data_IF_265894826533
#
_entry.id   IF_265894826533
#
_cell.length_a   1.000
_cell.length_b   1.000
_cell.length_c   1.000
_cell.angle_alpha   90.00
_cell.angle_beta   90.00
_cell.angle_gamma   90.00
#
_symmetry.space_group_name_H-M   'P 1'
#
loop_
_entity.id
_entity.type
_entity.pdbx_description
1 polymer ?
#
# COMPACT_ATOMS: atom_id res chain seq x y z
N UNK A 1 27.52 17.19 -14.27
CA UNK A 1 26.29 16.77 -14.44
C UNK A 1 26.40 15.90 -13.10
N UNK A 2 25.45 15.95 -12.45
CA UNK A 2 25.19 15.06 -10.54
C UNK A 2 24.76 13.93 -11.32
N UNK A 3 25.32 12.38 -11.30
CA UNK A 3 24.80 11.36 -11.26
C UNK A 3 23.81 10.58 -10.48
N UNK A 4 22.40 10.20 -10.45
CA UNK A 4 21.34 9.69 -9.89
C UNK A 4 21.18 8.23 -10.13
N UNK A 5 21.33 7.52 -9.45
CA UNK A 5 20.65 6.22 -9.33
C UNK A 5 19.95 5.36 -7.85
N UNK A 6 19.10 4.44 -8.64
CA UNK A 6 18.04 3.95 -7.71
C UNK A 6 18.83 2.61 -6.70
N UNK A 7 18.88 2.77 -5.97
CA UNK A 7 19.76 2.09 -4.62
C UNK A 7 18.69 0.94 -4.05
N UNK A 8 17.49 1.07 -4.09
CA UNK A 8 16.59 -0.28 -3.34
C UNK A 8 15.09 0.01 -3.93
N UNK A 9 14.38 -0.92 -4.28
CA UNK A 9 13.47 -1.61 -4.91
C UNK A 9 12.50 -1.77 -3.69
N UNK A 10 10.92 -1.36 -3.74
CA UNK A 10 9.99 -2.27 -2.82
C UNK A 10 8.80 -2.42 -3.19
N UNK A 11 7.97 -3.08 -3.18
CA UNK A 11 6.65 -2.91 -4.33
C UNK A 11 5.54 -3.87 -3.33
N UNK A 12 4.66 -3.59 -3.37
CA UNK A 12 2.88 -4.05 -3.29
C UNK A 12 2.14 -4.08 -4.43
N UNK A 13 1.53 -5.46 -4.73
CA UNK A 13 0.80 -5.17 -5.59
C UNK A 13 0.11 -6.64 -5.99
N UNK A 14 -1.05 -6.63 -6.78
CA UNK A 14 -1.80 -7.81 -6.89
C UNK A 14 -1.22 -9.10 -7.49
N UNK A 15 0.49 -9.07 -8.37
CA UNK A 15 1.06 -9.98 -8.43
C UNK A 15 1.95 -10.58 -7.79
N UNK A 16 1.86 -10.00 -6.51
CA UNK A 16 3.10 -10.41 -5.85
C UNK A 16 3.42 -9.06 -4.85
N UNK A 17 3.41 -9.27 -3.42
CA UNK A 17 3.95 -8.18 -1.90
C UNK A 17 5.08 -8.40 -1.89
N UNK A 18 6.43 -8.52 -3.15
CA UNK A 18 7.89 -8.50 -2.86
C UNK A 18 8.55 -8.14 -3.94
N UNK A 19 9.27 -7.51 -4.76
CA UNK A 19 10.18 -7.97 -5.76
C UNK A 19 10.29 -9.25 -6.75
N UNK A 20 10.56 -10.07 -5.71
CA UNK A 20 10.97 -11.72 -5.84
C UNK A 20 9.33 -12.06 -6.79
N UNK A 21 8.07 -12.67 -6.30
CA UNK A 21 6.91 -12.60 -6.40
C UNK A 21 6.20 -11.60 -7.66
N UNK A 22 6.97 -10.68 -8.05
CA UNK A 22 6.34 -9.84 -8.85
C UNK A 22 6.86 -9.98 -10.12
N UNK A 23 8.67 -10.25 -10.00
CA UNK A 23 9.41 -10.92 -11.17
C UNK A 23 9.05 -12.13 -11.46
N UNK A 24 8.80 -13.21 -10.21
CA UNK A 24 7.99 -14.77 -11.24
C UNK A 24 6.67 -14.55 -11.73
N UNK A 25 5.87 -13.66 -11.39
CA UNK A 25 4.64 -13.31 -11.99
C UNK A 25 4.31 -12.55 -13.36
N UNK A 26 5.95 -11.96 -13.47
CA UNK A 26 5.84 -11.33 -14.57
C UNK A 26 6.54 -12.29 -15.75
N UNK A 27 7.89 -12.92 -15.05
CA UNK A 27 8.37 -14.36 -16.53
C UNK A 27 7.42 -15.44 -16.26
N UNK A 28 6.08 -15.31 -15.84
CA UNK A 28 5.03 -16.51 -15.90
C UNK A 28 3.86 -16.11 -16.68
N UNK A 29 3.94 -14.51 -17.11
CA UNK A 29 2.58 -14.35 -17.19
C UNK A 29 1.86 -13.73 -16.44
N UNK A 30 1.80 -14.15 -15.31
CA UNK A 30 0.81 -14.30 -14.39
C UNK A 30 -0.09 -13.30 -14.13
N UNK A 31 -1.17 -12.90 -14.16
CA UNK A 31 -2.27 -12.10 -13.93
C UNK A 31 -2.88 -11.83 -12.25
N UNK A 32 -2.80 -10.66 -11.90
CA UNK A 32 -3.20 -10.45 -10.37
C UNK A 32 -5.08 -10.42 -10.53
N UNK A 33 -5.51 -9.98 -11.73
CA UNK A 33 -6.81 -9.81 -11.90
C UNK A 33 -7.67 -11.22 -11.41
N UNK A 34 -8.83 -10.98 -10.69
CA UNK A 34 -9.27 -11.99 -10.02
C UNK A 34 -11.05 -11.47 -9.82
N UNK A 35 -12.11 -12.13 -9.98
CA UNK A 35 -12.83 -12.29 -9.55
C UNK A 35 -13.12 -11.66 -8.28
N UNK A 36 -14.38 -10.36 -8.21
CA UNK A 36 -14.80 -9.74 -7.13
C UNK A 36 -16.27 -9.79 -6.56
N UNK A 37 -16.28 -10.75 -5.77
CA UNK A 37 -17.97 -11.32 -5.43
C UNK A 37 -18.70 -10.30 -4.98
N UNK A 38 -17.81 -8.86 -4.24
CA UNK A 38 -19.03 -7.44 -3.72
C UNK A 38 -19.12 -7.01 -5.09
N UNK A 39 -18.33 -6.68 -5.59
CA UNK A 39 -18.90 -5.98 -7.11
C UNK A 39 -19.68 -6.62 -7.93
N UNK A 40 -19.33 -8.41 -7.51
CA UNK A 40 -20.74 -8.84 -8.54
C UNK A 40 -22.28 -9.01 -7.79
N UNK A 41 -22.23 -8.44 -6.72
CA UNK A 41 -23.05 -8.91 -5.29
C UNK A 41 -23.87 -7.12 -5.11
N UNK A 42 -23.04 -6.32 -5.69
CA UNK A 42 -23.84 -4.76 -5.80
C UNK A 42 -23.79 -4.61 -7.40
N UNK A 43 -24.32 -5.71 -8.53
CA UNK A 43 -24.38 -5.25 -9.36
C UNK A 43 -23.78 -4.31 -10.41
N UNK A 44 -22.61 -4.43 -10.17
CA UNK A 44 -21.39 -3.64 -10.71
C UNK A 44 -21.19 -4.46 -12.29
N UNK A 45 -21.09 -3.59 -13.29
CA UNK A 45 -20.76 -3.91 -14.53
C UNK A 45 -19.25 -4.60 -14.24
N UNK A 46 -18.52 -4.52 -14.21
CA UNK A 46 -16.90 -5.14 -14.12
C UNK A 46 -17.30 -5.64 -12.69
N UNK A 47 -16.91 -7.14 -12.84
CA UNK A 47 -16.43 -7.59 -11.80
C UNK A 47 -15.09 -8.29 -11.40
N UNK A 48 -14.19 -7.84 -11.99
CA UNK A 48 -13.18 -8.43 -11.59
C UNK A 48 -12.15 -7.03 -11.10
N UNK A 49 -10.98 -7.46 -9.89
CA UNK A 49 -10.13 -5.81 -9.65
C UNK A 49 -8.66 -7.31 -9.43
N UNK A 50 -7.56 -6.17 -9.18
CA UNK A 50 -6.85 -6.31 -8.76
C UNK A 50 -6.66 -6.22 -7.11
N UNK A 51 -6.90 -7.67 -6.78
CA UNK A 51 -7.10 -7.53 -5.15
C UNK A 51 -5.07 -7.82 -4.96
N UNK A 52 -4.91 -7.14 -3.64
CA UNK A 52 -4.03 -7.19 -2.59
C UNK A 52 -3.47 -8.19 -1.76
N UNK A 53 -3.59 -9.12 -1.74
CA UNK A 53 -3.07 -10.56 -0.63
C UNK A 53 -1.82 -10.06 0.17
N UNK A 54 -2.39 -9.41 1.23
CA UNK A 54 -1.66 -8.97 2.18
C UNK A 54 -2.07 -8.74 3.43
N UNK A 55 -1.97 -9.37 4.41
CA UNK A 55 -2.01 -9.30 5.95
C UNK A 55 -0.91 -8.07 6.55
N UNK A 56 -1.49 -6.36 6.06
CA UNK A 56 -1.08 -5.77 6.91
C UNK A 56 -0.47 -5.41 8.27
N UNK A 57 -1.52 -6.01 9.32
CA UNK A 57 -1.07 -6.01 10.38
C UNK A 57 0.17 -6.87 11.06
N UNK A 58 1.06 -8.09 10.28
CA UNK A 58 1.85 -8.40 10.10
C UNK A 58 2.90 -7.88 9.53
N UNK A 59 2.66 -6.65 9.29
CA UNK A 59 4.12 -6.18 8.96
C UNK A 59 4.00 -4.07 9.53
N UNK A 60 2.71 -3.92 10.26
CA UNK A 60 2.67 -2.20 10.68
C UNK A 60 2.33 -2.50 11.61
N UNK A 61 2.91 -1.68 12.71
CA UNK A 61 2.13 -1.64 13.75
C UNK A 61 0.62 -1.32 14.11
N UNK A 62 -0.17 -1.88 15.14
CA UNK A 62 -1.39 -1.21 14.98
C UNK A 62 -2.10 0.09 15.38
N UNK A 63 -1.03 0.49 16.19
CA UNK A 63 -1.18 2.14 16.80
C UNK A 63 -1.24 2.97 15.25
N UNK A 64 -0.28 2.31 14.48
CA UNK A 64 0.33 2.95 13.14
C UNK A 64 -0.79 2.87 12.21
N UNK A 65 -1.56 1.62 11.94
CA UNK A 65 -3.09 1.57 11.17
C UNK A 65 -3.69 2.36 11.54
N UNK A 66 -3.76 2.55 12.64
CA UNK A 66 -5.43 3.41 13.29
C UNK A 66 -5.26 4.61 12.40
N UNK A 67 -4.02 5.25 11.96
CA UNK A 67 -3.81 6.54 11.17
C UNK A 67 -3.31 6.40 9.48
N UNK A 68 -3.61 4.96 9.15
CA UNK A 68 -3.23 4.91 7.83
C UNK A 68 -4.35 3.68 6.73
N UNK A 69 -4.86 4.80 5.58
CA UNK A 69 -5.80 3.62 4.82
C UNK A 69 -4.90 3.06 4.30
N UNK A 70 -6.06 2.10 3.47
CA UNK A 70 -4.52 0.78 2.72
C UNK A 70 -3.69 1.00 1.97
N UNK A 71 -3.81 2.11 0.89
CA UNK A 71 -2.58 2.35 0.16
C UNK A 71 -1.24 3.32 1.23
N UNK A 72 -1.84 3.80 1.75
CA UNK A 72 -0.48 4.30 3.32
C UNK A 72 0.10 2.65 3.76
N UNK A 73 -0.55 2.34 3.97
CA UNK A 73 -0.14 1.00 4.62
C UNK A 73 0.87 0.04 3.64
N UNK A 74 0.22 0.00 2.34
CA UNK A 74 1.19 -0.92 1.64
C UNK A 74 2.64 -0.06 0.98
N UNK A 75 2.15 1.70 1.05
CA UNK A 75 3.39 2.53 0.64
C UNK A 75 4.69 2.11 1.70
N UNK A 76 3.92 2.22 3.21
CA UNK A 76 4.56 1.73 4.05
C UNK A 76 5.89 0.69 4.27
N UNK A 77 4.80 -0.49 3.61
CA UNK A 77 5.56 -1.61 3.24
C UNK A 77 6.59 -1.97 2.19
N UNK A 78 6.28 -1.82 1.43
CA UNK A 78 7.09 -0.98 -0.35
C UNK A 78 8.09 -0.19 0.33
N UNK A 79 7.87 0.81 1.08
CA UNK A 79 9.24 1.62 1.55
C UNK A 79 10.05 0.97 2.13
N UNK A 80 9.71 0.35 3.42
CA UNK A 80 10.79 -1.08 3.92
C UNK A 80 11.19 -1.73 3.18
N UNK A 81 10.43 -1.98 2.50
CA UNK A 81 11.94 -3.15 1.44
C UNK A 81 12.30 -2.11 0.66
N UNK A 82 12.12 -1.04 0.19
CA UNK A 82 13.55 -0.01 -1.13
C UNK A 82 14.03 -0.09 0.31
N UNK A 83 14.38 0.12 1.62
CA UNK A 83 15.19 0.52 2.34
C UNK A 83 16.31 -0.26 2.80
N UNK A 84 15.66 -2.19 2.92
CA UNK A 84 16.11 -3.07 3.18
C UNK A 84 17.08 -3.48 2.15
N UNK A 85 16.61 -3.07 1.02
CA UNK A 85 16.91 -3.53 -0.21
C UNK A 85 18.15 -2.33 -1.00
N UNK A 86 18.07 -1.45 -0.76
CA UNK A 86 19.12 -0.46 -0.84
C UNK A 86 20.28 -0.97 0.18
N UNK A 87 19.82 -1.40 1.58
CA UNK A 87 21.30 -1.89 2.76
C UNK A 87 21.47 -0.44 3.16
N UNK A 88 20.36 0.56 3.26
CA UNK A 88 20.35 1.82 4.51
C UNK A 88 20.42 1.30 5.80
N UNK A 89 21.13 2.14 7.03
CA UNK A 89 20.23 1.99 7.85
C UNK A 89 19.83 3.31 8.35
N UNK A 90 19.07 3.15 9.78
CA UNK A 90 18.14 4.12 10.48
C UNK A 90 19.10 5.13 9.67
N UNK A 91 20.12 5.96 10.58
CA UNK A 91 20.80 7.44 10.06
C UNK A 91 20.99 7.80 8.64
N UNK A 92 20.80 7.01 8.01
CA UNK A 92 21.18 7.17 6.31
C UNK A 92 19.41 7.42 5.91
N UNK A 93 18.96 6.96 6.74
CA UNK A 93 16.91 7.26 6.00
C UNK A 93 16.84 8.59 6.87
N UNK A 94 17.17 9.04 8.49
CA UNK A 94 16.44 10.02 9.41
C UNK A 94 17.56 10.81 9.54
N UNK A 95 18.07 11.83 8.30
CA UNK A 95 18.67 13.07 8.21
C UNK A 95 18.62 14.32 7.90
N UNK A 96 19.18 15.17 7.62
CA UNK A 96 18.65 16.62 7.30
C UNK A 96 18.54 16.63 5.58
N UNK A 97 19.30 15.74 4.88
CA UNK A 97 19.63 15.43 3.73
C UNK A 97 18.41 14.27 2.80
N UNK A 98 17.88 13.70 3.64
CA UNK A 98 16.98 12.31 3.51
C UNK A 98 15.52 12.91 3.00
N UNK A 99 15.01 13.03 2.04
CA UNK A 99 13.91 13.43 1.90
C UNK A 99 12.64 12.51 1.45
N UNK A 100 11.20 12.41 1.90
CA UNK A 100 10.45 11.84 0.91
C UNK A 100 9.47 12.67 0.15
N UNK A 101 9.38 11.57 -1.08
CA UNK A 101 8.19 12.47 -1.58
C UNK A 101 7.40 10.96 -2.31
N UNK A 102 6.51 11.61 -1.37
CA UNK A 102 4.72 10.31 -1.95
C UNK A 102 3.50 10.98 -2.61
N UNK A 103 3.13 10.22 -3.60
CA UNK A 103 1.84 10.51 -4.29
C UNK A 103 0.69 9.59 -4.32
N UNK A 104 -0.34 9.83 -4.04
CA UNK A 104 -1.83 9.03 -4.18
C UNK A 104 -2.20 9.48 -5.48
N UNK A 105 -3.14 8.40 -6.18
CA UNK A 105 -4.31 8.77 -7.25
C UNK A 105 -5.52 9.53 -6.85
N UNK A 106 -5.76 9.69 -5.31
CA UNK A 106 -6.87 10.25 -4.23
C UNK A 106 -6.52 9.00 -2.60
N UNK A 107 -7.80 10.03 -1.92
CA UNK A 107 -8.33 9.67 -0.22
C UNK A 107 -8.14 8.53 -0.90
N UNK A 108 -8.41 7.48 0.69
CA UNK A 108 -8.86 6.16 0.57
C UNK A 108 -10.14 6.43 0.83
N UNK A 109 -11.70 5.66 -0.19
CA UNK A 109 -12.83 6.05 -0.44
C UNK A 109 -13.33 4.94 1.55
N UNK A 110 -12.60 4.35 1.61
CA UNK A 110 -12.70 3.23 2.88
C UNK A 110 -13.20 4.11 4.13
N UNK A 111 -11.67 4.37 4.31
CA UNK A 111 -11.46 5.28 5.41
C UNK A 111 -12.58 7.16 5.82
N UNK A 112 -12.71 7.44 4.72
CA UNK A 112 -13.48 8.56 4.32
C UNK A 112 -15.14 8.00 4.86
N UNK A 113 -15.51 6.84 4.34
CA UNK A 113 -17.27 6.11 4.30
C UNK A 113 -16.78 5.31 5.93
N UNK A 114 -16.09 5.01 6.38
CA UNK A 114 -16.39 4.59 7.80
C UNK A 114 -16.04 5.84 8.83
N UNK A 115 -15.25 6.81 8.79
CA UNK A 115 -15.41 7.81 9.47
C UNK A 115 -16.89 8.58 9.16
N UNK A 116 -16.87 8.49 8.02
CA UNK A 116 -18.73 9.54 8.26
C UNK A 116 -19.61 8.58 8.57
N UNK A 117 -19.47 7.27 8.71
CA UNK A 117 -20.43 6.64 9.60
C UNK A 117 -20.34 6.46 10.95
N UNK A 118 -19.41 6.54 11.59
CA UNK A 118 -19.23 7.57 12.60
C UNK A 118 -19.94 8.35 13.16
N UNK A 119 -19.48 9.46 12.20
CA UNK A 119 -19.93 10.80 12.62
C UNK A 119 -21.23 10.79 12.72
N UNK A 120 -22.40 9.84 11.73
CA UNK A 120 -23.38 10.23 11.89
C UNK A 120 -24.02 8.66 13.07
N UNK A 121 -23.33 7.98 13.47
CA UNK A 121 -23.95 6.97 14.21
C UNK A 121 -23.82 7.96 15.77
N UNK A 122 -22.64 8.97 16.09
CA UNK A 122 -21.99 9.15 17.49
C UNK A 122 -21.88 11.01 17.68
N UNK A 123 -22.55 11.88 16.30
CA UNK A 123 -22.25 13.15 16.36
C UNK A 123 -20.75 13.35 16.57
N UNK A 124 -20.13 12.63 16.35
CA UNK A 124 -18.53 13.41 16.65
C UNK A 124 -17.99 12.51 15.84
N UNK A 125 -16.79 13.48 15.24
CA UNK A 125 -15.63 12.65 14.51
C UNK A 125 -14.22 12.11 15.17
N UNK A 126 -14.52 12.24 16.27
CA UNK A 126 -13.63 12.09 17.33
C UNK A 126 -13.66 10.28 17.37
N UNK A 127 -12.49 9.95 17.59
CA UNK A 127 -12.45 8.52 17.37
C UNK A 127 -11.83 8.22 18.84
#
# INVERSE_FOLDING_TARGET
MRRVVVTGLGIVSSIGNNAQEVLASLREGRSGITANEAMAEHGFRSRVAGAINLDVTQHVDKRALRFMGGGAAYAYIAMGQAIADAGLEESDVINPRTGVVAGSGGPSTSAMLAAHQVALETGSTKR
#
